data_IF_412765452849
#
_entry.id   IF_412765452849
#
_cell.length_a   1.000
_cell.length_b   1.000
_cell.length_c   1.000
_cell.angle_alpha   90.00
_cell.angle_beta   90.00
_cell.angle_gamma   90.00
#
_symmetry.space_group_name_H-M   'P 1'
#
loop_
_entity.id
_entity.type
_entity.pdbx_description
1 polymer ?
#
# COMPACT_ATOMS: atom_id res chain seq x y z
N UNK A 1 12.79 2.51 26.92
CA UNK A 1 12.84 3.47 25.77
C UNK A 1 11.44 3.76 25.62
N UNK A 2 11.04 4.78 25.56
CA UNK A 2 9.82 5.52 25.33
C UNK A 2 9.97 5.67 23.61
N UNK A 3 9.18 4.67 22.89
CA UNK A 3 9.03 5.22 21.46
C UNK A 3 8.21 6.30 21.41
N UNK A 4 8.68 7.69 20.92
CA UNK A 4 8.12 9.01 20.82
C UNK A 4 7.60 8.41 19.72
N UNK A 5 5.75 8.55 19.80
CA UNK A 5 4.93 8.77 18.65
C UNK A 5 5.56 9.30 17.57
N UNK A 6 6.02 8.58 16.19
CA UNK A 6 6.06 9.32 15.14
C UNK A 6 4.65 9.63 14.67
N UNK A 7 4.41 11.26 14.56
CA UNK A 7 3.54 11.83 14.21
C UNK A 7 4.08 11.98 13.14
N UNK A 8 3.61 10.92 12.29
CA UNK A 8 4.62 11.23 10.57
C UNK A 8 3.14 12.54 9.87
N UNK A 9 3.10 13.02 9.59
CA UNK A 9 2.26 13.68 8.98
C UNK A 9 1.64 12.89 8.03
N UNK A 10 -0.12 12.80 8.01
CA UNK A 10 -0.12 12.05 7.03
C UNK A 10 -0.17 12.75 5.37
N UNK A 11 0.47 12.05 4.48
CA UNK A 11 0.81 12.56 3.53
C UNK A 11 -0.42 13.47 2.66
N UNK A 12 -0.28 14.56 2.01
CA UNK A 12 -1.50 14.81 1.90
C UNK A 12 -2.02 14.44 0.34
N UNK A 13 -1.40 13.21 -0.21
CA UNK A 13 -1.53 12.69 -1.47
C UNK A 13 -1.10 11.15 -1.32
N UNK A 14 -1.91 10.18 -1.72
CA UNK A 14 -1.43 9.23 -1.52
C UNK A 14 -1.35 7.83 -3.13
N UNK A 15 -0.22 7.37 -3.35
CA UNK A 15 -0.35 5.90 -4.28
C UNK A 15 -0.84 4.99 -3.96
N UNK A 16 -2.35 4.67 -4.39
CA UNK A 16 -2.76 3.10 -4.30
C UNK A 16 -2.95 2.60 -5.51
N UNK A 17 -2.70 1.07 -5.15
CA UNK A 17 -2.78 0.28 -6.21
C UNK A 17 -4.42 -0.16 -6.56
N UNK A 18 -4.01 0.06 -7.97
CA UNK A 18 -5.46 -0.53 -8.56
C UNK A 18 -5.34 -2.27 -9.36
N UNK A 19 -6.70 -2.96 -9.73
CA UNK A 19 -6.88 -3.59 -10.18
C UNK A 19 -6.40 -3.96 -11.68
N UNK A 20 -5.95 -4.67 -12.27
CA UNK A 20 -5.29 -4.77 -13.69
C UNK A 20 -6.42 -5.19 -14.79
N UNK A 21 -7.61 -3.72 -14.69
CA UNK A 21 -8.27 -4.23 -15.80
C UNK A 21 -7.85 -3.01 -16.93
N UNK A 22 -8.32 -3.48 -17.93
CA UNK A 22 -8.16 -3.18 -19.27
C UNK A 22 -8.88 -1.77 -19.24
N UNK A 23 -10.67 -1.51 -19.22
CA UNK A 23 -11.14 -0.34 -18.46
C UNK A 23 -10.71 0.54 -17.76
N UNK A 24 -10.15 1.51 -17.41
CA UNK A 24 -9.89 2.61 -16.41
C UNK A 24 -10.97 2.28 -15.95
N UNK A 25 -12.02 2.62 -16.36
CA UNK A 25 -13.64 3.03 -15.50
C UNK A 25 -13.67 1.31 -14.65
N UNK A 26 -13.38 0.59 -14.83
CA UNK A 26 -13.48 -0.66 -14.43
C UNK A 26 -13.15 -0.65 -13.31
N UNK A 27 -11.52 -0.34 -13.14
CA UNK A 27 -9.97 -0.59 -12.15
C UNK A 27 -10.54 -0.15 -11.02
N UNK A 28 -10.59 -1.27 -9.80
CA UNK A 28 -10.63 -0.96 -8.57
C UNK A 28 -9.78 -0.83 -7.83
N UNK A 29 -10.17 -0.59 -5.92
CA UNK A 29 -8.36 -0.23 -5.21
C UNK A 29 -8.22 -1.80 -5.34
N UNK A 30 -7.07 -2.33 -5.16
CA UNK A 30 -6.92 -3.41 -4.24
C UNK A 30 -6.77 -3.54 -3.23
N UNK A 31 -8.20 -4.31 -2.21
CA UNK A 31 -7.80 -4.46 -0.87
C UNK A 31 -7.72 -6.35 -0.63
N UNK A 32 -6.67 -6.02 0.67
CA UNK A 32 -6.75 -6.79 1.10
C UNK A 32 -7.63 -7.34 2.55
N UNK A 33 -7.57 -8.51 2.51
CA UNK A 33 -8.91 -9.22 4.13
C UNK A 33 -7.32 -9.56 4.46
N UNK A 34 -7.22 -8.96 5.69
CA UNK A 34 -6.27 -9.19 7.14
C UNK A 34 -6.58 -10.61 7.68
N UNK A 35 -5.77 -11.20 8.52
CA UNK A 35 -5.88 -12.43 9.31
C UNK A 35 -7.29 -12.11 9.96
N UNK A 36 -7.22 -11.01 10.28
CA UNK A 36 -8.60 -10.50 11.28
C UNK A 36 -9.47 -10.55 10.85
N UNK A 37 -9.69 -10.85 9.29
CA UNK A 37 -11.25 -10.46 9.03
C UNK A 37 -11.34 -9.42 8.26
N UNK A 38 -10.60 -7.90 8.55
CA UNK A 38 -10.82 -6.49 8.32
C UNK A 38 -9.87 -6.57 6.90
N UNK A 39 -10.63 -6.03 6.67
CA UNK A 39 -10.35 -5.28 4.88
C UNK A 39 -9.55 -3.89 4.94
N UNK A 40 -8.16 -4.09 4.51
CA UNK A 40 -6.59 -2.98 4.72
C UNK A 40 -6.85 -2.44 2.91
N UNK A 41 -6.68 -1.60 2.50
CA UNK A 41 -5.53 -0.97 1.47
C UNK A 41 -4.45 -0.67 2.13
N UNK A 42 -3.57 -0.78 1.38
CA UNK A 42 -2.21 -0.43 0.84
C UNK A 42 -2.11 1.03 0.16
N UNK A 43 -1.45 1.97 0.60
CA UNK A 43 -1.06 3.44 0.52
C UNK A 43 0.14 3.69 0.43
N UNK A 44 0.69 4.41 -0.25
CA UNK A 44 2.19 4.84 -0.98
C UNK A 44 2.58 6.33 -0.68
N UNK A 45 3.54 7.08 0.09
CA UNK A 45 3.03 8.42 -0.07
C UNK A 45 4.54 8.60 -1.17
N UNK A 46 4.79 7.78 -2.31
CA UNK A 46 5.50 8.00 -3.41
C UNK A 46 5.26 6.42 -4.60
N UNK A 47 5.57 7.02 -5.68
CA UNK A 47 5.40 5.45 -6.75
C UNK A 47 6.82 4.68 -6.87
N UNK A 48 7.84 5.24 -6.54
CA UNK A 48 9.29 4.27 -6.36
C UNK A 48 8.67 3.36 -5.00
N UNK A 49 8.26 4.17 -4.02
CA UNK A 49 7.80 3.15 -3.02
C UNK A 49 6.86 2.06 -2.94
N UNK A 50 5.49 2.51 -3.82
CA UNK A 50 4.63 1.38 -4.56
C UNK A 50 5.31 0.05 -5.11
N UNK A 51 6.19 0.65 -6.26
CA UNK A 51 6.69 -0.63 -6.90
C UNK A 51 7.46 -1.29 -6.47
N UNK A 52 8.74 -0.80 -5.23
CA UNK A 52 9.54 -1.32 -4.19
C UNK A 52 8.65 -2.79 -3.33
N UNK A 53 7.67 -2.20 -2.76
CA UNK A 53 6.95 -2.70 -1.62
C UNK A 53 5.86 -3.52 -2.35
N UNK A 54 5.62 -3.27 -3.27
CA UNK A 54 3.86 -3.51 -3.61
C UNK A 54 4.21 -4.69 -4.85
N UNK A 55 4.34 -4.55 -5.68
CA UNK A 55 4.71 -5.22 -7.02
C UNK A 55 5.11 -3.87 -8.33
N UNK A 56 6.44 -4.54 -8.86
CA UNK A 56 6.88 -3.66 -10.06
C UNK A 56 5.51 -3.83 -11.18
N UNK A 57 5.67 -2.25 -11.60
CA UNK A 57 4.42 -2.54 -12.99
C UNK A 57 2.85 -2.56 -12.90
N UNK A 58 2.93 -2.64 -11.37
CA UNK A 58 1.14 -2.93 -10.98
C UNK A 58 0.61 -1.29 -10.93
N UNK A 59 -0.65 -1.27 -12.31
CA UNK A 59 -1.22 -0.14 -12.02
C UNK A 59 -1.78 0.37 -10.69
N UNK A 60 -1.63 1.93 -10.57
CA UNK A 60 -1.55 2.78 -9.24
C UNK A 60 -2.59 4.31 -9.84
N UNK A 61 -3.65 4.28 -8.66
CA UNK A 61 -4.25 5.90 -9.00
C UNK A 61 -3.59 7.11 -7.64
N UNK A 62 -3.08 7.83 -7.96
CA UNK A 62 -3.18 9.05 -6.80
C UNK A 62 -4.34 9.35 -6.44
N UNK A 63 -4.56 9.38 -5.21
CA UNK A 63 -5.95 9.59 -3.91
C UNK A 63 -5.20 10.79 -3.17
N UNK A 64 -5.72 11.89 -3.28
CA UNK A 64 -6.39 12.87 -2.14
C UNK A 64 -6.73 12.60 -1.38
N UNK A 65 -6.97 13.32 0.21
CA UNK A 65 -7.55 13.33 1.25
C UNK A 65 -9.82 12.89 0.76
N UNK A 66 -9.74 14.08 -0.03
CA UNK A 66 -11.21 13.79 -0.43
C UNK A 66 -11.17 12.88 -1.32
N UNK A 67 -10.57 12.05 -1.95
CA UNK A 67 -10.66 10.91 -2.81
C UNK A 67 -10.73 9.98 -1.89
N UNK A 68 -9.77 9.93 -0.60
CA UNK A 68 -9.69 8.51 -0.14
C UNK A 68 -10.96 8.46 0.40
N UNK A 69 -11.68 9.72 0.78
CA UNK A 69 -12.90 9.85 1.41
C UNK A 69 -14.11 8.78 0.58
N UNK A 70 -14.03 9.58 -0.21
CA UNK A 70 -14.81 9.22 -1.65
C UNK A 70 -14.72 7.54 -2.25
N UNK A 71 -13.78 7.19 -2.37
CA UNK A 71 -13.00 5.94 -1.94
C UNK A 71 -13.58 5.18 -0.89
N UNK A 72 -13.47 5.40 -0.04
CA UNK A 72 -13.82 4.73 1.77
C UNK A 72 -16.01 4.73 1.46
N UNK A 73 -16.49 5.72 1.13
CA UNK A 73 -17.92 5.87 0.91
C UNK A 73 -18.40 4.82 -0.29
N UNK A 74 -17.69 4.77 -1.04
CA UNK A 74 -18.32 3.40 -2.42
C UNK A 74 -17.88 2.09 -1.87
N UNK A 75 -16.66 1.86 -0.98
CA UNK A 75 -16.27 0.44 -0.35
C UNK A 75 -15.69 0.81 0.36
N UNK A 76 -16.30 0.60 1.90
CA UNK A 76 -15.29 0.80 2.81
C UNK A 76 -14.54 -0.36 3.37
N UNK A 77 -13.29 -0.01 4.23
CA UNK A 77 -12.11 -0.16 4.35
C UNK A 77 -11.91 -0.15 5.98
N UNK A 78 -11.66 -0.77 6.75
CA UNK A 78 -11.38 -0.78 8.30
C UNK A 78 -9.55 0.05 8.37
N UNK A 79 -8.71 -0.63 7.53
CA UNK A 79 -7.50 -0.32 7.59
C UNK A 79 -6.66 0.27 6.65
N UNK A 80 -5.70 1.42 7.01
CA UNK A 80 -5.10 2.00 5.52
C UNK A 80 -3.58 2.17 6.39
N UNK A 81 -2.78 1.30 5.59
CA UNK A 81 -1.60 0.87 5.61
C UNK A 81 -0.56 2.11 4.40
N UNK A 82 0.13 2.96 4.67
CA UNK A 82 0.63 3.75 4.76
C UNK A 82 2.38 3.26 4.85
N UNK A 83 3.13 3.62 3.05
CA UNK A 83 4.64 2.66 3.33
C UNK A 83 5.01 1.67 3.58
N UNK A 84 3.99 0.57 4.02
CA UNK A 84 3.96 -0.64 4.15
C UNK A 84 4.10 -1.75 2.92
N UNK A 85 5.11 -3.01 2.95
CA UNK A 85 4.66 -4.31 2.51
C UNK A 85 3.94 -5.16 2.98
N UNK A 86 2.84 -5.52 2.16
CA UNK A 86 1.78 -6.59 2.27
C UNK A 86 2.17 -8.02 2.67
N UNK A 87 3.84 -7.89 2.25
CA UNK A 87 4.30 -9.08 2.43
C UNK A 87 4.31 -10.19 1.24
N UNK A 88 3.75 -9.71 0.21
CA UNK A 88 3.41 -10.44 -1.23
C UNK A 88 4.53 -10.60 -1.64
N UNK A 89 5.89 -9.70 -1.71
CA UNK A 89 6.98 -10.29 -1.70
C UNK A 89 7.75 -11.30 -0.91
N UNK A 90 7.50 -12.71 -1.67
CA UNK A 90 8.24 -13.61 -0.63
C UNK A 90 9.64 -12.89 -0.50
N UNK A 91 10.32 -12.64 0.54
CA UNK A 91 11.51 -12.95 1.19
C UNK A 91 12.57 -13.16 0.71
N UNK A 92 13.44 -12.44 -0.60
CA UNK A 92 14.54 -12.87 -1.54
C UNK A 92 14.87 -13.10 -0.35
N UNK A 93 15.86 -14.10 0.50
CA UNK A 93 16.52 -14.01 1.34
C UNK A 93 18.28 -14.55 1.26
N UNK A 94 18.25 -13.14 -0.13
CA UNK A 94 19.70 -13.35 -0.12
C UNK A 94 20.53 -12.50 0.30
N UNK A 95 19.98 -11.53 1.19
CA UNK A 95 20.72 -10.57 1.96
C UNK A 95 21.56 -11.65 3.40
N UNK A 96 21.45 -13.16 3.41
CA UNK A 96 22.21 -13.53 4.62
C UNK A 96 23.98 -14.24 3.75
N UNK A 97 24.36 -12.76 3.99
CA UNK A 97 26.02 -13.07 4.34
C UNK A 97 26.71 -13.22 3.35
N UNK A 98 26.71 -12.97 2.56
CA UNK A 98 28.40 -12.43 2.29
C UNK A 98 29.13 -11.92 3.10
N UNK A 99 29.75 -12.79 4.47
CA UNK A 99 30.60 -13.02 5.21
C UNK A 99 31.27 -14.55 5.40
N UNK A 100 31.85 -14.93 4.35
CA UNK A 100 33.25 -15.57 5.17
C UNK A 100 34.36 -15.61 4.39
N UNK A 101 35.26 -15.11 4.64
CA UNK A 101 36.53 -14.58 4.32
C UNK A 101 36.87 -15.97 3.89
#
# INVERSE_FOLDING_TARGET
MTALPTNRPMPPVVYVPTTDEADQRARRLVMHTVEDGRTAIYTYSAPDRLDRYYLQGQPWVLLDVASLQRAYEDTPYDLLFVDVSPGLQEIDESDREDDRG
#
